data_IF_250401178392
#
_entry.id   IF_250401178392
#
_cell.length_a   1.000
_cell.length_b   1.000
_cell.length_c   1.000
_cell.angle_alpha   90.00
_cell.angle_beta   90.00
_cell.angle_gamma   90.00
#
_symmetry.space_group_name_H-M   'P 1'
#
loop_
_entity.id
_entity.type
_entity.pdbx_description
1 polymer ?
#
# COMPACT_ATOMS: atom_id res chain seq x y z
N UNK A 1 10.09 19.74 22.89
CA UNK A 1 10.41 19.12 21.57
C UNK A 1 10.74 20.39 21.21
N UNK A 2 11.87 21.09 20.57
CA UNK A 2 12.10 21.72 19.37
C UNK A 2 11.67 21.20 18.31
N UNK A 3 10.52 21.98 17.42
CA UNK A 3 9.93 21.30 16.32
C UNK A 3 10.95 21.98 15.21
N UNK A 4 10.93 20.87 14.11
CA UNK A 4 12.07 21.55 12.85
C UNK A 4 11.82 22.61 12.27
N UNK A 5 12.70 23.27 12.03
CA UNK A 5 12.56 24.76 11.28
C UNK A 5 12.96 24.64 10.00
N UNK A 6 12.72 23.72 9.35
CA UNK A 6 12.87 23.57 7.87
C UNK A 6 11.44 23.26 7.07
N UNK A 7 11.76 23.16 6.18
CA UNK A 7 10.27 22.74 5.48
C UNK A 7 9.92 21.32 4.99
N UNK A 8 8.55 21.02 5.22
CA UNK A 8 8.32 19.88 5.89
C UNK A 8 7.03 19.51 4.82
N UNK A 9 7.04 18.12 3.79
CA UNK A 9 5.77 17.98 2.96
C UNK A 9 4.58 18.25 4.66
N UNK A 10 3.49 18.26 3.92
CA UNK A 10 2.16 18.25 4.48
C UNK A 10 1.18 17.80 3.36
N UNK A 11 0.87 16.86 4.35
CA UNK A 11 -0.60 15.83 3.37
C UNK A 11 -1.95 17.12 2.99
N UNK A 12 -1.99 16.93 1.43
CA UNK A 12 -2.85 17.90 0.74
C UNK A 12 -4.39 17.25 0.11
N UNK A 13 -5.10 17.41 0.12
CA UNK A 13 -6.34 16.69 -0.43
C UNK A 13 -5.86 16.76 -1.89
N UNK A 14 -6.06 15.71 -2.60
CA UNK A 14 -6.02 15.41 -4.14
C UNK A 14 -7.24 15.83 -4.68
N UNK A 15 -6.94 16.53 -6.20
CA UNK A 15 -7.98 17.12 -6.77
C UNK A 15 -8.13 15.84 -7.76
N UNK A 16 -9.43 15.45 -7.76
CA UNK A 16 -10.30 14.26 -8.72
C UNK A 16 -10.14 14.24 -10.39
N UNK A 17 -8.94 13.77 -10.60
CA UNK A 17 -8.66 14.05 -12.07
C UNK A 17 -9.26 13.68 -13.14
N UNK A 18 -10.33 12.71 -12.65
CA UNK A 18 -11.42 12.48 -13.61
C UNK A 18 -12.26 13.72 -14.22
N UNK A 19 -12.49 14.57 -13.20
CA UNK A 19 -12.89 16.33 -13.27
C UNK A 19 -11.94 17.16 -14.09
N UNK A 20 -10.35 16.59 -13.99
CA UNK A 20 -9.60 17.70 -14.61
C UNK A 20 -9.25 17.37 -16.67
N UNK A 21 -9.49 16.48 -16.36
CA UNK A 21 -8.91 15.45 -18.25
C UNK A 21 -10.65 14.71 -18.29
N UNK A 22 -10.50 14.71 -19.86
CA UNK A 22 -11.55 14.29 -20.66
C UNK A 22 -10.61 12.48 -20.56
N UNK A 23 -12.00 11.97 -20.16
CA UNK A 23 -11.68 10.52 -19.78
C UNK A 23 -11.58 9.38 -20.96
N UNK A 24 -11.59 9.63 -22.19
CA UNK A 24 -12.24 8.92 -23.15
C UNK A 24 -10.54 8.00 -23.65
N UNK A 25 -9.35 8.76 -22.94
CA UNK A 25 -8.29 8.19 -23.32
C UNK A 25 -7.75 6.67 -23.27
N UNK A 26 -7.38 5.66 -23.82
CA UNK A 26 -6.97 4.40 -23.21
C UNK A 26 -6.26 4.50 -22.13
N UNK A 27 -6.17 3.25 -21.25
CA UNK A 27 -5.96 3.23 -19.73
C UNK A 27 -4.65 3.35 -20.19
N UNK A 28 -3.87 3.10 -20.95
CA UNK A 28 -2.19 3.11 -21.33
C UNK A 28 -1.69 4.79 -21.21
N UNK A 29 -2.83 5.39 -21.55
CA UNK A 29 -2.35 7.06 -21.94
C UNK A 29 -2.28 7.99 -20.67
N UNK A 30 -2.94 7.36 -19.12
CA UNK A 30 -3.13 7.83 -18.36
C UNK A 30 -1.66 8.10 -17.24
N UNK A 31 -1.57 8.83 -16.62
CA UNK A 31 -0.33 8.96 -15.39
C UNK A 31 -1.61 7.98 -14.20
N UNK A 32 -0.49 7.21 -13.31
CA UNK A 32 -1.56 6.94 -12.18
C UNK A 32 -0.45 6.60 -11.26
N UNK A 33 -1.05 7.44 -9.90
CA UNK A 33 -0.48 7.15 -8.63
C UNK A 33 -0.55 5.66 -8.20
N UNK A 34 0.79 5.39 -7.98
CA UNK A 34 0.72 3.77 -7.49
C UNK A 34 1.78 3.58 -6.15
N UNK A 35 0.77 2.65 -5.60
CA UNK A 35 1.58 2.37 -4.37
C UNK A 35 2.55 0.71 -4.07
N UNK A 36 3.79 1.08 -3.77
CA UNK A 36 4.48 -0.37 -3.69
C UNK A 36 4.09 -0.80 -2.39
N UNK A 37 3.90 -2.36 -2.56
CA UNK A 37 3.16 -3.43 -1.42
C UNK A 37 2.06 -2.55 -0.71
N UNK A 38 0.91 -2.02 -1.63
CA UNK A 38 0.28 -1.11 -0.74
C UNK A 38 -0.78 -2.08 0.75
N UNK A 39 -0.49 -3.12 0.75
CA UNK A 39 -1.10 -3.59 2.40
C UNK A 39 -0.28 -3.69 3.09
N UNK A 40 1.01 -3.56 2.76
CA UNK A 40 2.21 -3.25 3.84
C UNK A 40 2.06 -1.99 4.71
N UNK A 41 1.18 -1.85 5.46
CA UNK A 41 0.66 -0.77 6.45
C UNK A 41 1.20 -0.90 7.81
N UNK A 42 1.90 0.04 8.17
CA UNK A 42 2.42 0.24 9.04
C UNK A 42 1.42 -0.15 10.63
N UNK A 43 2.36 -0.76 11.91
CA UNK A 43 1.47 -1.20 13.03
C UNK A 43 0.27 -2.33 12.63
N UNK A 44 -0.10 -3.22 11.51
CA UNK A 44 -1.08 -3.66 10.75
C UNK A 44 -0.83 -4.55 11.57
N UNK A 45 -1.78 -5.53 12.42
CA UNK A 45 -2.30 -6.68 13.36
C UNK A 45 -1.53 -7.95 12.53
N UNK A 46 -0.56 -8.74 13.67
CA UNK A 46 -0.09 -9.86 12.85
C UNK A 46 -1.64 -11.12 13.03
N UNK A 47 -1.86 -11.70 12.04
CA UNK A 47 -2.70 -12.87 11.69
C UNK A 47 -2.07 -14.11 12.00
N UNK A 48 -0.51 -14.69 11.74
CA UNK A 48 -0.20 -15.64 12.07
C UNK A 48 0.04 -16.31 13.33
N UNK A 49 0.04 -15.65 14.39
CA UNK A 49 0.29 -15.50 15.86
C UNK A 49 1.58 -15.15 16.01
N UNK A 50 2.77 -14.85 14.95
CA UNK A 50 4.45 -14.63 14.91
C UNK A 50 4.00 -13.36 14.83
N UNK A 51 4.76 -12.55 15.40
CA UNK A 51 4.98 -10.76 15.77
C UNK A 51 5.64 -10.95 14.18
N UNK A 52 5.05 -9.80 13.50
CA UNK A 52 5.83 -9.41 11.89
C UNK A 52 7.06 -8.80 12.34
N UNK A 53 7.72 -9.29 11.29
CA UNK A 53 9.34 -8.80 11.29
C UNK A 53 9.86 -8.64 9.59
N UNK A 54 8.89 -7.54 8.95
CA UNK A 54 9.40 -6.93 7.70
C UNK A 54 9.08 -5.69 7.74
N UNK A 55 9.66 -4.65 6.60
CA UNK A 55 9.81 -4.01 6.61
C UNK A 55 7.96 -3.38 6.04
N UNK A 56 7.34 -2.41 6.38
CA UNK A 56 6.04 -1.72 5.97
C UNK A 56 6.46 -0.49 5.07
N UNK A 57 5.57 -0.48 4.26
CA UNK A 57 6.01 0.42 3.14
C UNK A 57 4.65 1.79 2.88
N UNK A 58 3.95 1.86 3.56
CA UNK A 58 2.52 2.37 3.53
C UNK A 58 1.81 2.48 5.48
N UNK A 59 1.86 4.05 5.26
CA UNK A 59 1.06 4.57 6.68
C UNK A 59 -0.22 4.66 6.56
N UNK A 60 -0.86 4.83 5.41
CA UNK A 60 -2.37 4.76 4.83
C UNK A 60 -2.94 3.36 5.05
N UNK A 61 -4.50 3.19 5.47
CA UNK A 61 -5.26 1.67 5.03
C UNK A 61 -5.50 2.02 3.33
N UNK A 62 -5.61 1.06 2.79
CA UNK A 62 -6.10 1.17 1.10
C UNK A 62 -6.92 1.86 1.17
N UNK A 63 -8.20 2.16 1.89
CA UNK A 63 -9.45 3.15 1.74
C UNK A 63 -8.72 4.30 1.36
N UNK A 64 -7.82 4.65 2.53
CA UNK A 64 -6.80 6.23 2.43
C UNK A 64 -6.07 6.63 1.52
N UNK A 65 -5.32 5.15 0.90
CA UNK A 65 -4.73 5.48 -0.34
C UNK A 65 -5.27 5.73 -1.67
N UNK A 66 -6.72 5.12 -1.98
CA UNK A 66 -7.59 5.44 -2.76
C UNK A 66 -8.17 6.56 -2.12
N UNK A 67 -8.37 7.20 -1.40
CA UNK A 67 -8.80 8.67 -1.31
C UNK A 67 -8.36 9.62 -1.67
N UNK A 68 -6.85 9.12 -1.15
CA UNK A 68 -5.74 10.31 -1.35
C UNK A 68 -5.10 10.23 -2.76
N UNK A 69 -6.21 9.69 -3.44
CA UNK A 69 -5.68 9.30 -5.56
C UNK A 69 -4.49 8.60 -5.47
N UNK A 70 -4.19 7.49 -4.71
CA UNK A 70 -3.65 6.47 -5.08
C UNK A 70 -4.87 5.79 -7.01
N UNK A 71 -4.29 5.36 -7.58
CA UNK A 71 -5.53 4.82 -8.69
C UNK A 71 -4.65 2.69 -9.49
N UNK A 72 -3.50 2.65 -8.77
CA UNK A 72 -2.90 1.77 -8.80
C UNK A 72 -2.74 1.32 -7.66
N UNK A 73 -2.86 -0.20 -7.51
CA UNK A 73 -2.10 -0.93 -6.20
C UNK A 73 -0.99 -2.03 -6.44
N UNK A 74 0.00 -1.94 -5.72
CA UNK A 74 1.06 -3.10 -6.32
C UNK A 74 0.78 -4.09 -5.28
N UNK A 75 0.31 -5.58 -5.29
CA UNK A 75 0.47 -6.45 -4.17
C UNK A 75 1.24 -7.53 -4.65
N UNK A 76 2.09 -7.64 -3.75
CA UNK A 76 2.84 -9.04 -3.44
C UNK A 76 1.84 -10.21 -3.22
N UNK A 77 1.68 -11.27 -4.01
CA UNK A 77 1.03 -12.48 -3.41
C UNK A 77 2.19 -13.41 -3.61
N UNK A 78 1.56 -14.13 -2.55
CA UNK A 78 2.10 -16.23 -2.22
C UNK A 78 1.48 -17.15 -1.76
N UNK A 79 1.17 -18.19 -2.61
CA UNK A 79 0.68 -19.36 -1.74
C UNK A 79 1.27 -19.65 -0.43
N UNK A 80 0.52 -19.44 0.51
CA UNK A 80 1.08 -19.55 2.14
C UNK A 80 0.17 -20.69 2.92
N UNK A 81 0.44 -21.11 3.30
CA UNK A 81 -0.59 -21.91 4.07
C UNK A 81 -1.87 -22.80 3.68
N UNK A 82 -1.72 -22.72 2.53
CA UNK A 82 -2.68 -23.32 1.42
C UNK A 82 -3.76 -22.37 0.54
N UNK A 83 -3.75 -20.98 1.15
CA UNK A 83 -4.52 -19.69 0.63
C UNK A 83 -3.02 -18.47 -0.18
N UNK A 84 -3.84 -17.92 -1.04
CA UNK A 84 -2.96 -16.54 -1.56
C UNK A 84 -2.87 -15.63 -0.12
N UNK A 85 -1.75 -15.64 0.21
CA UNK A 85 -1.54 -14.12 0.93
C UNK A 85 -0.57 -13.15 0.50
N UNK A 86 -0.59 -11.52 1.26
CA UNK A 86 0.13 -11.01 0.61
C UNK A 86 1.13 -10.98 1.73
N UNK A 87 2.65 -11.04 1.30
CA UNK A 87 3.70 -10.88 2.00
C UNK A 87 4.55 -10.13 1.58
N UNK A 88 5.50 -9.48 2.33
CA UNK A 88 7.00 -8.50 1.90
C UNK A 88 7.60 -9.59 2.17
N UNK A 89 8.20 -10.75 1.28
CA UNK A 89 9.34 -11.39 1.49
C UNK A 89 9.97 -11.69 0.89
N UNK A 90 10.81 -12.61 0.30
CA UNK A 90 12.08 -13.04 -0.48
C UNK A 90 12.29 -14.23 -1.28
N UNK A 91 12.63 -14.27 -2.36
CA UNK A 91 12.94 -15.90 -3.14
C UNK A 91 11.94 -16.31 -3.28
N UNK A 92 10.67 -15.73 -3.45
CA UNK A 92 9.56 -16.41 -3.80
C UNK A 92 8.96 -17.19 -2.44
N UNK A 93 9.21 -16.67 -1.18
CA UNK A 93 8.48 -17.86 -0.32
C UNK A 93 8.01 -16.32 0.80
N UNK A 94 6.81 -16.81 1.10
CA UNK A 94 6.04 -16.30 2.51
C UNK A 94 6.92 -16.78 3.77
N UNK A 95 6.80 -15.91 4.67
CA UNK A 95 7.18 -16.79 6.21
C UNK A 95 6.08 -15.83 6.96
N UNK A 96 5.68 -16.29 8.22
CA UNK A 96 4.84 -16.43 9.22
C UNK A 96 5.10 -14.85 9.94
N UNK A 97 6.06 -14.32 10.14
CA UNK A 97 6.85 -12.87 10.24
C UNK A 97 7.30 -12.16 9.22
N UNK A 98 6.70 -12.49 7.79
CA UNK A 98 6.14 -11.60 6.62
C UNK A 98 5.32 -11.25 5.85
N UNK A 99 3.93 -12.27 6.60
CA UNK A 99 2.50 -12.39 6.26
C UNK A 99 1.76 -11.17 6.75
N UNK A 100 1.04 -10.64 5.80
CA UNK A 100 -0.23 -9.66 5.78
C UNK A 100 -1.62 -10.41 5.54
N UNK A 101 -2.14 -10.31 6.29
CA UNK A 101 -3.46 -10.85 5.93
C UNK A 101 -4.92 -9.96 5.00
N UNK A 102 -5.18 -10.07 4.17
CA UNK A 102 -6.10 -9.54 3.46
C UNK A 102 -7.45 -9.96 5.05
N UNK A 103 -7.70 -8.88 5.36
CA UNK A 103 -8.97 -8.72 6.37
C UNK A 103 -9.96 -7.50 5.02
N UNK A 104 -11.11 -8.13 4.39
CA UNK A 104 -11.67 -7.89 4.11
C UNK A 104 -12.80 -7.26 5.23
#
# INVERSE_FOLDING_TARGET
MQGFSGSRCVRSTVTNQFKLLNNSLPFNKYAFLTTHNAFAIDEYPSHTGVPRITVTNQEDSITEQLNNGARALMLDTYDFRGDVWLCHSFKGHCYDFTAFLLTL
#
